data_IF_785523468488
#
_entry.id   IF_785523468488
#
_cell.length_a   1.000
_cell.length_b   1.000
_cell.length_c   1.000
_cell.angle_alpha   90.00
_cell.angle_beta   90.00
_cell.angle_gamma   90.00
#
_symmetry.space_group_name_H-M   'P 1'
#
loop_
_entity.id
_entity.type
_entity.pdbx_description
1 polymer ?
#
# COMPACT_ATOMS: atom_id res chain seq x y z
N UNK A 1 -2.03 -18.15 -3.22
CA UNK A 1 -1.55 -16.56 -4.00
C UNK A 1 -3.11 -15.89 -4.36
N UNK A 2 -2.98 -14.81 -4.50
CA UNK A 2 -4.03 -14.08 -5.33
C UNK A 2 -3.98 -13.49 -6.96
N UNK A 3 -4.84 -13.30 -7.60
CA UNK A 3 -4.74 -13.24 -8.98
C UNK A 3 -3.89 -11.98 -9.01
N UNK A 4 -2.67 -11.30 -9.81
CA UNK A 4 -2.29 -9.91 -9.53
C UNK A 4 -3.30 -8.57 -9.85
N UNK A 5 -3.18 -7.78 -9.56
CA UNK A 5 -3.90 -6.67 -10.07
C UNK A 5 -2.89 -5.42 -10.72
N UNK A 6 -3.43 -5.46 -11.63
CA UNK A 6 -2.51 -4.55 -12.91
C UNK A 6 -3.23 -3.72 -13.40
N UNK A 7 -2.89 -2.54 -12.81
CA UNK A 7 -4.17 -1.18 -13.33
C UNK A 7 -3.39 -0.33 -13.96
N UNK A 8 -4.51 0.42 -14.99
CA UNK A 8 -3.42 1.29 -15.60
C UNK A 8 -4.38 2.81 -15.70
N UNK A 9 -3.97 3.98 -14.99
CA UNK A 9 -4.39 5.26 -15.04
C UNK A 9 -5.87 5.00 -14.18
N UNK A 10 -6.58 5.25 -14.88
CA UNK A 10 -8.28 5.33 -14.17
C UNK A 10 -8.87 4.01 -13.48
N UNK A 11 -8.15 3.12 -14.40
CA UNK A 11 -8.18 1.79 -13.38
C UNK A 11 -7.88 1.04 -12.67
N UNK A 12 -6.93 1.84 -12.06
CA UNK A 12 -6.32 2.11 -10.68
C UNK A 12 -6.89 2.85 -9.46
N UNK A 13 -7.59 3.32 -9.83
CA UNK A 13 -8.71 3.91 -8.94
C UNK A 13 -9.44 3.07 -8.40
N UNK A 14 -9.59 2.11 -9.06
CA UNK A 14 -10.18 0.61 -8.09
C UNK A 14 -9.42 0.06 -7.19
N UNK A 15 -9.62 0.27 -5.88
CA UNK A 15 -8.58 -1.15 -4.64
C UNK A 15 -7.95 -2.32 -5.58
N UNK A 16 -9.54 -2.98 -6.20
CA UNK A 16 -9.20 -4.58 -6.34
C UNK A 16 -10.01 -4.47 -7.75
N UNK A 17 -9.16 -3.64 -8.84
CA UNK A 17 -9.09 -3.66 -10.51
C UNK A 17 -9.10 -5.17 -11.31
N UNK A 18 -9.34 -4.66 -11.87
CA UNK A 18 -10.02 -6.43 -12.93
C UNK A 18 -9.39 -5.30 -14.37
N UNK A 19 -8.85 -6.54 -14.70
CA UNK A 19 -7.94 -5.99 -15.99
C UNK A 19 -8.57 -5.32 -17.17
N UNK A 20 -8.21 -4.01 -17.72
CA UNK A 20 -8.93 -3.77 -18.95
C UNK A 20 -8.33 -4.17 -20.08
N UNK A 21 -8.74 -3.85 -21.01
CA UNK A 21 -8.26 -3.54 -22.31
C UNK A 21 -7.39 -2.76 -22.96
N UNK A 22 -7.06 -1.69 -21.90
CA UNK A 22 -6.16 -0.78 -22.05
C UNK A 22 -4.41 -1.14 -22.51
N UNK A 23 -3.81 -0.41 -23.45
CA UNK A 23 -2.37 -1.02 -23.23
C UNK A 23 -1.76 0.10 -22.95
N UNK A 24 -0.61 -0.20 -21.93
CA UNK A 24 0.34 0.61 -21.84
C UNK A 24 0.63 1.39 -22.13
N UNK A 25 0.94 2.73 -22.27
CA UNK A 25 1.71 3.49 -22.69
C UNK A 25 2.82 4.46 -22.15
N UNK A 26 4.02 4.85 -22.67
CA UNK A 26 4.68 6.06 -22.11
C UNK A 26 3.75 6.96 -21.26
N UNK A 27 4.53 8.04 -20.48
CA UNK A 27 3.86 8.52 -19.39
C UNK A 27 2.61 7.94 -18.71
N UNK A 28 1.80 6.72 -18.46
CA UNK A 28 1.25 6.24 -18.29
C UNK A 28 1.55 5.70 -16.47
N UNK A 29 0.46 5.79 -15.42
CA UNK A 29 0.74 5.55 -14.19
C UNK A 29 -0.14 4.04 -14.41
N UNK A 30 1.30 2.97 -13.57
CA UNK A 30 0.81 1.53 -13.80
C UNK A 30 0.79 1.09 -12.03
N UNK A 31 0.01 0.51 -11.63
CA UNK A 31 -0.46 -0.25 -10.12
C UNK A 31 -0.42 -1.42 -10.50
N UNK A 32 1.23 -2.17 -10.09
CA UNK A 32 1.04 -3.32 -9.41
C UNK A 32 0.91 -4.12 -8.43
N UNK A 33 0.01 -4.87 -8.44
CA UNK A 33 -0.41 -5.31 -6.79
C UNK A 33 0.41 -7.07 -6.99
N UNK A 34 1.00 -7.79 -6.63
CA UNK A 34 1.30 -9.05 -6.47
C UNK A 34 1.69 -9.56 -4.80
N UNK A 35 1.35 -10.96 -5.29
CA UNK A 35 1.96 -12.11 -4.39
C UNK A 35 2.58 -13.22 -4.87
N UNK A 36 3.41 -14.04 -4.20
CA UNK A 36 3.74 -15.33 -4.29
C UNK A 36 3.62 -16.18 -3.42
N UNK A 37 3.40 -17.34 -3.13
CA UNK A 37 3.10 -18.36 -2.32
C UNK A 37 4.46 -19.58 -2.33
N UNK A 38 5.44 -19.41 -1.03
CA UNK A 38 6.40 -20.54 -1.26
C UNK A 38 6.68 -21.03 0.13
N UNK A 39 6.75 -21.94 -0.13
CA UNK A 39 6.57 -23.08 1.41
C UNK A 39 5.58 -23.08 2.15
N UNK A 40 4.44 -22.79 1.74
CA UNK A 40 3.03 -22.38 2.43
C UNK A 40 2.76 -20.71 2.52
N UNK A 41 3.80 -20.24 2.80
CA UNK A 41 4.01 -18.83 3.12
C UNK A 41 3.70 -17.83 2.04
N UNK A 42 2.22 -16.51 2.03
CA UNK A 42 2.45 -15.60 1.28
C UNK A 42 3.42 -14.31 1.21
N UNK A 43 3.44 -14.02 -0.01
CA UNK A 43 4.26 -12.51 0.28
C UNK A 43 2.63 -11.70 -0.56
N UNK A 44 3.45 -10.21 -0.59
CA UNK A 44 2.24 -9.28 -0.49
C UNK A 44 3.34 -8.42 -0.94
N UNK A 45 2.50 -7.52 -2.13
CA UNK A 45 3.50 -5.88 -2.54
C UNK A 45 2.81 -5.21 -3.62
N UNK A 46 2.32 -4.20 -3.37
CA UNK A 46 1.94 -3.02 -4.47
C UNK A 46 3.23 -1.98 -4.42
N UNK A 47 3.21 -1.75 -5.72
CA UNK A 47 4.01 -0.43 -6.21
C UNK A 47 3.15 0.23 -7.28
N UNK A 48 3.03 1.47 -7.08
CA UNK A 48 2.67 2.13 -8.19
C UNK A 48 3.81 3.18 -9.20
N UNK A 49 3.97 2.96 -10.01
CA UNK A 49 5.29 3.40 -11.09
C UNK A 49 4.83 4.63 -12.38
N UNK A 50 5.55 5.80 -12.76
CA UNK A 50 5.66 6.16 -14.27
C UNK A 50 6.30 4.66 -15.11
N UNK A 51 5.29 4.36 -16.42
CA UNK A 51 5.86 4.02 -17.23
C UNK A 51 6.12 5.01 -18.54
N UNK A 52 7.90 5.15 -18.23
CA UNK A 52 8.64 5.71 -19.01
C UNK A 52 10.23 5.39 -19.20
N UNK A 53 10.68 5.70 -19.96
CA UNK A 53 12.19 5.05 -20.18
C UNK A 53 13.03 4.70 -18.99
N UNK A 54 12.57 4.93 -18.01
CA UNK A 54 13.75 4.46 -16.74
C UNK A 54 12.83 4.08 -15.73
N UNK A 55 11.55 3.29 -16.63
CA UNK A 55 10.65 2.19 -16.19
C UNK A 55 11.41 1.41 -14.89
N UNK A 56 10.48 1.83 -13.55
CA UNK A 56 10.93 0.85 -12.39
C UNK A 56 10.19 0.90 -11.38
N UNK A 57 10.24 -0.05 -10.59
CA UNK A 57 9.07 -0.39 -9.73
C UNK A 57 9.66 -0.32 -8.00
N UNK A 58 11.40 0.83 -8.05
CA UNK A 58 11.57 1.57 -6.68
C UNK A 58 10.38 2.72 -6.64
N UNK A 59 10.99 2.92 -4.93
CA UNK A 59 9.88 3.85 -4.41
C UNK A 59 10.26 5.50 -4.91
N UNK A 60 11.32 5.69 -5.82
CA UNK A 60 11.55 6.90 -6.33
C UNK A 60 10.80 7.12 -7.79
N UNK A 61 9.64 7.99 -7.29
CA UNK A 61 8.86 8.13 -9.03
C UNK A 61 8.93 9.37 -9.38
N UNK A 62 8.85 10.12 -11.16
CA UNK A 62 8.68 10.81 -11.47
C UNK A 62 7.56 11.42 -12.47
N UNK A 63 6.38 11.69 -12.20
CA UNK A 63 5.50 11.45 -12.64
C UNK A 63 5.86 13.35 -13.26
N UNK A 64 5.48 13.42 -14.65
CA UNK A 64 5.60 14.68 -15.61
C UNK A 64 4.07 15.69 -15.06
N UNK A 65 3.03 14.80 -14.77
CA UNK A 65 1.69 15.08 -14.26
C UNK A 65 1.76 15.56 -12.81
N UNK A 66 1.81 16.88 -12.43
CA UNK A 66 1.91 17.23 -11.28
C UNK A 66 0.93 16.93 -10.07
N UNK A 67 -0.44 16.71 -10.23
CA UNK A 67 -1.42 15.71 -9.06
C UNK A 67 -1.32 14.58 -9.49
N UNK A 68 -0.29 13.34 -10.07
CA UNK A 68 0.04 12.19 -9.82
C UNK A 68 1.31 12.27 -8.94
N UNK A 69 2.03 13.29 -8.96
CA UNK A 69 3.54 13.07 -8.31
C UNK A 69 3.04 13.07 -6.81
N UNK A 70 2.10 14.37 -6.41
CA UNK A 70 1.60 14.75 -5.67
C UNK A 70 1.19 13.78 -4.56
N UNK A 71 0.17 12.93 -5.18
CA UNK A 71 -0.68 11.82 -4.67
C UNK A 71 0.05 10.97 -4.40
N UNK A 72 1.53 10.77 -5.34
CA UNK A 72 2.33 9.58 -4.60
C UNK A 72 3.15 9.94 -3.85
N UNK A 73 3.84 10.79 -3.31
CA UNK A 73 4.52 11.43 -2.74
C UNK A 73 3.71 11.15 -1.17
N UNK A 74 2.34 12.11 -0.81
CA UNK A 74 1.28 12.15 0.35
C UNK A 74 1.28 10.35 0.17
N UNK A 75 1.33 9.32 -0.59
CA UNK A 75 1.05 8.20 -0.06
C UNK A 75 2.30 7.23 0.38
N UNK A 76 3.44 7.14 -0.33
CA UNK A 76 4.86 7.44 0.52
C UNK A 76 5.24 7.51 1.19
N UNK A 77 4.75 9.03 1.40
CA UNK A 77 5.46 9.25 3.07
C UNK A 77 3.91 8.94 4.29
N UNK A 78 2.61 8.29 3.91
CA UNK A 78 1.63 7.77 4.66
C UNK A 78 2.54 6.83 4.98
N UNK A 79 3.14 5.94 4.16
CA UNK A 79 3.52 4.65 4.20
C UNK A 79 4.32 4.66 5.18
N UNK A 80 5.31 5.32 4.88
CA UNK A 80 6.78 6.11 5.88
C UNK A 80 6.07 5.82 7.26
N UNK A 81 4.94 6.74 7.58
CA UNK A 81 4.89 7.29 8.90
C UNK A 81 4.04 6.30 9.59
N UNK A 82 3.70 5.14 8.98
CA UNK A 82 2.74 3.36 9.56
C UNK A 82 3.60 2.87 9.80
N UNK A 83 4.66 2.83 9.02
CA UNK A 83 6.12 1.59 9.24
C UNK A 83 6.80 2.43 10.56
N UNK A 84 6.94 3.18 10.58
CA UNK A 84 7.96 4.39 11.54
C UNK A 84 6.95 4.09 13.13
N UNK A 85 5.29 4.07 12.92
CA UNK A 85 4.69 4.02 14.23
C UNK A 85 5.29 2.75 14.66
N UNK A 86 5.13 1.51 14.08
CA UNK A 86 5.18 -0.11 14.79
C UNK A 86 5.99 -0.45 15.36
N UNK A 87 5.92 -0.77 16.50
CA UNK A 87 6.43 -1.05 18.27
C UNK A 87 5.25 -1.97 18.82
N UNK A 88 6.30 -2.85 19.15
CA UNK A 88 5.84 -3.68 20.16
C UNK A 88 5.18 -2.88 21.25
N UNK A 89 3.55 -3.54 21.66
CA UNK A 89 3.01 -2.91 22.18
C UNK A 89 1.40 -1.85 21.68
N UNK A 90 1.91 -1.59 20.83
CA UNK A 90 1.21 -0.24 19.99
C UNK A 90 -0.32 -1.30 19.58
N UNK A 91 -0.89 -0.39 19.37
CA UNK A 91 -2.39 -0.99 18.88
C UNK A 91 -2.38 -1.09 17.72
N UNK A 92 -3.14 -2.09 16.83
CA UNK A 92 -2.93 -1.93 15.22
C UNK A 92 -3.95 -0.42 14.60
N UNK A 93 -5.00 -0.01 15.85
CA UNK A 93 -5.39 1.17 15.38
C UNK A 93 -4.41 2.37 14.91
N UNK A 94 -3.79 2.33 16.09
CA UNK A 94 -2.63 3.24 15.97
C UNK A 94 -1.38 3.51 14.70
N UNK A 95 -1.66 2.09 14.34
CA UNK A 95 -0.85 2.13 13.05
C UNK A 95 -1.20 2.50 11.74
N UNK A 96 -2.89 2.46 11.91
CA UNK A 96 -3.54 2.82 10.65
C UNK A 96 -3.93 4.45 10.72
N UNK A 97 -3.78 4.66 12.27
CA UNK A 97 -4.06 6.17 12.34
C UNK A 97 -2.89 6.91 11.79
N UNK A 98 -1.99 6.73 11.73
CA UNK A 98 -0.68 7.61 11.48
C UNK A 98 -0.42 7.74 9.77
N UNK A 99 -0.85 6.37 9.45
CA UNK A 99 -0.74 6.74 7.51
C UNK A 99 -2.74 7.45 7.45
N UNK A 100 -3.62 7.54 8.23
CA UNK A 100 -4.59 7.24 7.71
C UNK A 100 -4.69 9.26 7.95
N UNK A 101 -4.66 9.77 9.35
CA UNK A 101 -4.69 11.10 9.57
C UNK A 101 -3.82 12.29 8.74
N UNK A 102 -2.57 11.29 8.20
CA UNK A 102 -1.60 12.29 7.57
C UNK A 102 -2.27 12.46 5.84
N UNK A 103 -3.19 11.39 5.41
CA UNK A 103 -3.46 11.24 3.86
C UNK A 103 -4.52 13.02 4.46
N UNK A 104 -5.61 12.52 5.49
CA UNK A 104 -6.55 13.24 5.61
C UNK A 104 -6.49 14.64 6.23
N UNK A 105 -5.17 14.74 6.41
CA UNK A 105 -4.81 16.15 6.69
C UNK A 105 -4.53 17.21 5.38
N UNK A 106 -4.15 15.81 4.26
CA UNK A 106 -3.95 16.21 3.07
C UNK A 106 -5.01 16.88 2.54
N UNK A 107 -6.16 16.25 2.65
CA UNK A 107 -7.83 16.63 1.99
C UNK A 107 -7.90 15.12 1.20
N UNK A 108 -7.53 14.00 1.74
CA UNK A 108 -7.93 12.95 0.47
C UNK A 108 -8.64 11.53 1.63
N UNK A 109 -8.42 11.81 3.16
CA UNK A 109 -9.53 11.40 3.81
C UNK A 109 -10.34 9.97 3.14
N UNK A 110 -11.55 10.57 2.24
CA UNK A 110 -12.36 10.01 1.97
C UNK A 110 -12.16 9.49 0.88
N UNK A 111 -10.82 9.67 0.18
CA UNK A 111 -10.07 8.65 -0.88
C UNK A 111 -8.99 7.57 -0.57
N UNK A 112 -9.18 7.10 0.88
CA UNK A 112 -8.59 6.53 1.34
C UNK A 112 -9.49 5.38 2.13
N UNK A 113 -10.34 4.32 1.85
CA UNK A 113 -11.29 4.04 2.31
C UNK A 113 -11.23 2.29 2.76
N UNK A 114 -10.10 1.77 2.77
CA UNK A 114 -9.87 0.45 3.32
C UNK A 114 -8.57 0.33 4.61
N UNK A 115 -8.35 -0.68 4.80
CA UNK A 115 -7.75 -0.58 5.91
C UNK A 115 -6.43 -0.56 5.43
N UNK A 116 -5.70 0.30 6.56
CA UNK A 116 -3.72 0.39 6.26
C UNK A 116 -2.80 -0.99 5.84
N UNK A 117 -3.70 -2.04 6.27
CA UNK A 117 -2.55 -3.49 6.30
C UNK A 117 -3.72 -4.55 6.91
N UNK A 118 -3.11 -5.37 6.72
CA UNK A 118 -3.60 -7.23 7.43
C UNK A 118 -2.12 -8.18 7.98
N UNK A 119 -2.76 -8.96 8.08
CA UNK A 119 -1.53 -10.34 8.70
C UNK A 119 -1.40 -11.17 7.37
N UNK A 120 -0.23 -11.40 6.73
CA UNK A 120 0.21 -12.26 6.39
C UNK A 120 1.07 -13.27 6.53
N UNK A 121 0.88 -14.34 6.19
CA UNK A 121 1.02 -15.61 6.60
C UNK A 121 0.77 -16.52 5.58
N UNK A 122 0.09 -17.87 6.29
CA UNK A 122 0.10 -19.37 5.86
C UNK A 122 -1.18 -18.55 4.65
N UNK A 123 -2.23 -17.71 5.08
CA UNK A 123 -3.48 -17.06 4.22
C UNK A 123 -2.54 -15.56 3.93
N UNK A 124 -2.88 -15.00 3.02
CA UNK A 124 -2.65 -13.81 2.25
C UNK A 124 -3.49 -12.71 3.19
N UNK A 125 -5.13 -13.16 3.81
CA UNK A 125 -5.28 -12.16 4.59
C UNK A 125 -5.25 -12.52 6.58
N UNK A 126 -4.71 -12.36 6.99
CA UNK A 126 -5.05 -13.13 8.29
C UNK A 126 -5.21 -11.81 9.28
N UNK A 127 -4.71 -12.33 10.48
CA UNK A 127 -4.36 -11.42 11.67
C UNK A 127 -3.32 -10.77 12.06
N UNK A 128 -3.17 -9.10 12.45
CA UNK A 128 -3.52 -8.85 12.79
C UNK A 128 -4.25 -7.65 11.39
N UNK A 129 -5.47 -7.05 11.87
CA UNK A 129 -6.04 -5.89 10.59
C UNK A 129 -5.31 -4.65 11.42
N UNK A 130 -4.90 -3.90 10.20
CA UNK A 130 -4.43 -2.54 10.97
C UNK A 130 -5.23 -2.06 10.41
N UNK A 131 -6.44 -1.48 10.97
CA UNK A 131 -7.07 -0.77 10.54
C UNK A 131 -7.94 0.23 11.89
N UNK A 132 -9.02 1.05 11.60
CA UNK A 132 -9.67 2.23 12.36
C UNK A 132 -10.08 1.53 13.53
N UNK A 133 -10.32 0.16 13.61
CA UNK A 133 -10.96 -0.83 14.61
C UNK A 133 -9.92 -1.61 14.96
N UNK A 134 -8.86 -1.54 14.41
CA UNK A 134 -7.77 -2.86 15.32
C UNK A 134 -7.14 -2.64 16.41
N UNK A 135 -7.93 -3.62 17.72
CA UNK A 135 -7.48 -3.44 18.99
C UNK A 135 -6.91 -4.17 18.76
N UNK A 136 -6.05 -5.38 18.34
CA UNK A 136 -4.80 -6.23 18.51
C UNK A 136 -3.71 -5.59 19.28
N UNK A 137 -2.97 -5.54 20.00
CA UNK A 137 -1.38 -4.80 20.73
C UNK A 137 -0.56 -5.65 19.50
N UNK A 138 0.50 -5.30 19.01
CA UNK A 138 1.42 -5.85 18.36
C UNK A 138 2.26 -6.15 19.23
N UNK A 139 3.01 -7.55 18.64
CA UNK A 139 3.94 -8.41 19.25
C UNK A 139 5.06 -8.54 18.42
N UNK A 140 6.03 -8.58 19.19
CA UNK A 140 7.40 -8.99 18.20
C UNK A 140 7.02 -10.31 17.90
N UNK A 141 7.42 -10.17 16.43
CA UNK A 141 7.26 -11.45 15.38
C UNK A 141 6.25 -11.45 14.45
N UNK A 142 5.29 -10.33 14.74
CA UNK A 142 3.97 -10.02 13.93
C UNK A 142 4.32 -9.83 13.01
N UNK A 143 3.68 -10.25 11.10
CA UNK A 143 3.42 -10.50 10.32
C UNK A 143 2.84 -9.76 9.57
N UNK A 144 2.46 -8.00 9.08
CA UNK A 144 1.29 -7.54 8.37
C UNK A 144 1.88 -6.88 7.03
N UNK A 145 1.24 -6.51 5.83
CA UNK A 145 1.05 -5.28 5.00
C UNK A 145 1.14 -3.87 5.75
N UNK A 146 1.63 -2.84 5.03
CA UNK A 146 1.26 -1.57 5.08
C UNK A 146 0.59 -1.12 3.93
N UNK A 147 -0.44 -0.81 3.46
CA UNK A 147 -0.28 -0.31 2.10
C UNK A 147 -1.55 0.99 1.76
N UNK A 148 -1.03 1.77 2.38
CA UNK A 148 -1.91 2.94 2.25
C UNK A 148 -1.78 3.04 1.30
N UNK A 149 -3.09 3.73 0.56
CA UNK A 149 -3.60 4.21 -0.79
C UNK A 149 -4.61 5.50 -1.20
N UNK A 150 -4.44 6.10 -2.46
CA UNK A 150 -5.20 6.88 -2.22
C UNK A 150 -5.48 6.44 -3.85
N UNK A 151 -7.33 6.83 -3.92
CA UNK A 151 -8.28 6.62 -4.94
C UNK A 151 -8.93 7.60 -5.71
N UNK A 152 -8.90 8.30 -6.79
CA UNK A 152 -9.28 9.35 -7.12
C UNK A 152 -10.42 8.48 -8.21
N UNK A 153 -11.53 8.25 -7.97
CA UNK A 153 -12.78 7.60 -8.95
C UNK A 153 -12.72 8.64 -10.50
N UNK A 154 -12.57 8.03 -12.03
CA UNK A 154 -12.55 8.64 -13.01
C UNK A 154 -10.73 9.57 -13.51
N UNK A 155 -10.03 9.00 -12.71
CA UNK A 155 -8.55 9.67 -12.67
C UNK A 155 -7.54 8.75 -12.70
N UNK A 156 -7.30 8.39 -11.03
CA UNK A 156 -6.19 7.45 -11.17
C UNK A 156 -6.07 6.89 -9.39
N UNK A 157 -5.45 6.10 -9.42
CA UNK A 157 -5.03 5.55 -7.93
C UNK A 157 -3.61 5.92 -7.45
N UNK A 158 -3.12 5.38 -6.40
CA UNK A 158 -1.79 5.11 -6.18
C UNK A 158 -2.35 4.37 -4.97
N UNK A 159 -1.05 3.29 -4.71
CA UNK A 159 -0.50 2.12 -3.84
C UNK A 159 0.31 2.07 -3.55
N UNK A 160 1.36 1.68 -2.21
CA UNK A 160 2.45 1.50 -1.91
C UNK A 160 2.17 0.66 -0.82
N UNK A 161 3.01 -0.40 -0.80
CA UNK A 161 2.50 -1.72 0.33
C UNK A 161 4.28 -2.33 0.16
N UNK A 162 4.66 -2.48 1.48
CA UNK A 162 5.63 -3.58 1.91
C UNK A 162 5.21 -4.33 3.11
N UNK A 163 5.24 -5.80 3.35
CA UNK A 163 4.85 -6.42 4.57
C UNK A 163 6.26 -6.11 5.22
N UNK A 164 5.98 -6.37 6.58
CA UNK A 164 6.57 -5.75 7.85
C UNK A 164 6.71 -6.58 8.70
N UNK A 165 7.55 -7.12 9.47
CA UNK A 165 7.74 -8.13 10.75
C UNK A 165 8.07 -7.00 11.45
N UNK A 166 7.90 -7.13 12.95
CA UNK A 166 7.53 -6.28 14.16
C UNK A 166 8.79 -6.70 14.93
N UNK A 167 9.34 -6.00 15.85
CA UNK A 167 10.94 -6.13 16.24
C UNK A 167 11.18 -5.65 17.55
N UNK A 168 11.66 -5.85 18.04
CA UNK A 168 12.07 -5.05 19.66
C UNK A 168 11.83 -3.52 19.46
N UNK A 169 12.77 -2.89 18.36
CA UNK A 169 12.67 -2.16 18.01
C UNK A 169 12.16 -0.71 17.38
N UNK A 170 11.04 -1.62 16.43
CA UNK A 170 10.25 -1.25 15.82
C UNK A 170 9.85 -2.08 14.67
N UNK A 171 9.70 -2.02 13.24
CA UNK A 171 9.47 -2.58 12.17
C UNK A 171 10.91 -3.08 11.21
N UNK A 172 11.19 -3.91 10.66
CA UNK A 172 11.83 -4.61 9.32
C UNK A 172 10.45 -4.61 8.35
N UNK A 173 11.35 -4.27 7.13
CA UNK A 173 10.39 -4.24 5.81
C UNK A 173 11.15 -5.71 5.24
N UNK A 174 10.06 -6.72 4.73
CA UNK A 174 10.54 -7.28 4.26
C UNK A 174 11.02 -7.70 2.65
#
# INVERSE_FOLDING_TARGET
SFSPIVAINENAAKAHALPSKKRLRRGDLLLLDAGVKFNRYCSDRTRTACFDENFNFGKEQNFKNAKRQEIYEIVKEAQALAIAAVMPGKKANEIDAAARDFIAAQGYGEAFFHSTGHGVGVDIHELPFISKRGEVVLKEGMVFSVEPGIYLPGEFGVRIEDVVVVRENGAEIL
#
